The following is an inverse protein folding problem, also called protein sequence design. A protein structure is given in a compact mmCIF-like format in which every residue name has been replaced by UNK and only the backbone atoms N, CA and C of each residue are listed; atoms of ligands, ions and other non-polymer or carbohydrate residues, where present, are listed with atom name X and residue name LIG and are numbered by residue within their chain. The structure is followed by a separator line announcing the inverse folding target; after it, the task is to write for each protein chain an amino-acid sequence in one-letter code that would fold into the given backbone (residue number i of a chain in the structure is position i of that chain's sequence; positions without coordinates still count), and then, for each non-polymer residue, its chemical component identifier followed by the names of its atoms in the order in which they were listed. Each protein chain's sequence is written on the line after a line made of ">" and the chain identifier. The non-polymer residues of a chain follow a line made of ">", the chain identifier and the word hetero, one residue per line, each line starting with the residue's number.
data_IF_592877452788
#
_entry.id   IF_592877452788
#
_cell.length_a   1.000
_cell.length_b   1.000
_cell.length_c   1.000
_cell.angle_alpha   90.00
_cell.angle_beta   90.00
_cell.angle_gamma   90.00
#
_symmetry.space_group_name_H-M   'P 1'
#
loop_
_entity.id
_entity.type
_entity.pdbx_description
1 polymer ?
#
# COMPACT_ATOMS: atom_id res chain seq x y z
N UNK A 1 4.64 3.20 -0.24
CA UNK A 1 3.81 3.54 -1.33
C UNK A 1 3.12 4.88 -1.21
N UNK A 2 3.14 5.22 0.14
CA UNK A 2 2.35 7.04 0.38
C UNK A 2 3.27 7.61 0.28
N UNK A 3 4.90 7.40 0.34
CA UNK A 3 6.31 8.57 0.32
C UNK A 3 6.16 8.65 -1.27
N UNK A 4 6.38 7.27 -2.25
CA UNK A 4 6.32 7.91 -3.70
C UNK A 4 5.10 8.87 -4.55
N UNK A 5 3.95 9.05 -3.59
CA UNK A 5 2.82 9.48 -4.01
C UNK A 5 2.92 11.10 -3.45
N UNK A 6 3.48 11.25 -2.05
CA UNK A 6 3.60 12.66 -1.42
C UNK A 6 5.06 13.19 -2.83
N UNK A 7 5.77 12.23 -2.95
CA UNK A 7 6.64 12.86 -3.59
C UNK A 7 6.10 13.33 -4.88
N UNK A 8 5.63 12.76 -5.51
CA UNK A 8 4.77 13.29 -6.93
C UNK A 8 3.83 14.37 -6.82
N UNK A 9 3.48 14.60 -5.53
CA UNK A 9 2.14 15.65 -5.13
C UNK A 9 3.23 16.59 -4.66
N UNK A 10 4.53 16.40 -4.32
CA UNK A 10 5.36 17.84 -4.03
C UNK A 10 5.86 18.27 -5.54
N UNK A 11 6.17 17.51 -6.34
CA UNK A 11 6.81 17.68 -7.85
C UNK A 11 5.70 18.81 -8.34
N UNK A 12 4.57 17.96 -8.59
CA UNK A 12 2.98 18.58 -9.17
C UNK A 12 3.21 20.12 -8.90
N UNK A 13 3.56 20.21 -7.12
CA UNK A 13 3.13 21.71 -6.70
C UNK A 13 4.11 22.80 -6.96
N UNK A 14 5.66 21.60 -6.89
CA UNK A 14 6.55 23.31 -7.60
C UNK A 14 6.55 23.24 -8.85
N UNK A 15 6.21 22.21 -9.71
CA UNK A 15 6.06 22.51 -11.15
C UNK A 15 5.35 24.11 -11.02
N UNK A 16 3.97 23.57 -10.70
CA UNK A 16 2.48 25.18 -11.04
C UNK A 16 3.46 25.82 -10.11
N UNK A 17 4.42 26.35 -8.98
CA UNK A 17 4.95 27.61 -8.54
C UNK A 17 5.75 28.03 -9.50
N UNK A 18 6.55 27.20 -10.25
CA UNK A 18 7.91 27.32 -11.15
C UNK A 18 7.37 27.67 -12.43
N UNK A 19 6.00 27.71 -12.83
CA UNK A 19 4.89 28.40 -13.84
C UNK A 19 4.48 29.28 -13.31
N UNK A 20 4.20 29.65 -12.74
CA UNK A 20 3.65 30.57 -11.98
C UNK A 20 4.88 32.17 -11.66
N UNK A 21 5.87 31.64 -11.18
CA UNK A 21 7.08 32.45 -10.89
C UNK A 21 7.71 32.92 -12.32
N UNK A 22 7.60 32.07 -13.21
CA UNK A 22 8.53 32.18 -14.54
C UNK A 22 8.14 33.26 -15.69
N UNK A 23 6.50 33.40 -14.69
CA UNK A 23 6.27 35.09 -15.59
C UNK A 23 6.84 36.29 -15.00
N UNK A 24 7.36 35.99 -13.68
CA UNK A 24 7.94 37.07 -12.90
C UNK A 24 9.32 37.33 -13.15
N UNK A 25 9.93 36.33 -13.12
CA UNK A 25 11.63 36.00 -13.70
C UNK A 25 11.98 36.67 -15.21
N UNK A 26 11.51 37.31 -15.65
CA UNK A 26 11.78 38.24 -16.81
C UNK A 26 11.95 39.23 -17.04
N UNK A 27 12.14 39.75 -16.81
CA UNK A 27 12.43 41.56 -15.72
C UNK A 27 13.68 41.72 -15.08
N UNK A 28 14.89 41.62 -15.66
CA UNK A 28 16.47 42.36 -14.99
C UNK A 28 17.33 41.90 -16.71
N UNK A 29 17.14 42.36 -17.31
CA UNK A 29 18.37 43.58 -17.87
C UNK A 29 18.01 44.73 -18.83
N UNK A 30 18.00 45.74 -17.85
CA UNK A 30 18.01 47.00 -18.74
C UNK A 30 19.54 47.22 -19.74
N UNK A 31 18.53 47.01 -20.66
CA UNK A 31 19.29 48.15 -21.74
C UNK A 31 18.00 48.45 -23.05
N UNK A 32 18.45 50.00 -22.95
CA UNK A 32 17.03 51.09 -23.47
C UNK A 32 16.59 50.74 -25.07
N UNK A 33 15.72 50.35 -25.14
CA UNK A 33 14.91 50.34 -26.41
C UNK A 33 12.81 50.39 -25.77
N UNK A 34 12.99 51.67 -25.42
CA UNK A 34 11.45 51.98 -25.30
C UNK A 34 10.34 51.94 -26.86
N UNK A 35 10.83 50.80 -27.75
CA UNK A 35 9.85 50.81 -28.71
C UNK A 35 9.58 48.91 -28.70
N UNK A 36 10.46 48.60 -27.41
CA UNK A 36 9.94 47.07 -27.43
C UNK A 36 8.78 46.55 -26.25
N UNK A 37 8.40 47.61 -25.51
CA UNK A 37 7.58 47.17 -24.41
C UNK A 37 6.21 46.48 -24.97
N UNK A 38 6.09 47.15 -25.90
CA UNK A 38 4.39 46.43 -26.35
C UNK A 38 3.88 45.00 -26.46
N UNK A 39 5.74 44.24 -27.05
CA UNK A 39 5.09 42.74 -27.16
C UNK A 39 5.24 41.83 -26.30
N UNK A 40 6.37 41.99 -24.56
CA UNK A 40 5.97 41.46 -23.34
C UNK A 40 4.75 41.70 -22.51
N UNK A 41 3.70 42.66 -23.09
CA UNK A 41 2.16 43.36 -22.31
C UNK A 41 1.29 42.16 -22.99
N UNK A 42 1.59 42.53 -24.25
CA UNK A 42 0.56 40.89 -25.68
C UNK A 42 1.07 40.15 -25.53
N UNK A 43 1.78 39.64 -24.98
CA UNK A 43 2.42 37.86 -24.94
C UNK A 43 2.04 37.75 -23.46
N UNK A 44 1.95 38.38 -22.25
CA UNK A 44 1.92 38.48 -21.15
C UNK A 44 0.01 38.35 -20.72
N UNK A 45 -0.80 39.43 -21.48
CA UNK A 45 -2.28 39.26 -21.45
C UNK A 45 -2.61 38.00 -22.51
N UNK A 46 -1.47 37.03 -23.22
CA UNK A 46 -2.49 36.19 -24.28
C UNK A 46 -1.62 34.91 -22.83
N UNK A 47 -1.01 34.48 -22.07
CA UNK A 47 -0.45 34.09 -21.28
C UNK A 47 -1.77 33.96 -20.20
N UNK A 48 -2.29 35.28 -19.95
CA UNK A 48 -3.40 35.01 -18.58
C UNK A 48 -4.47 35.11 -19.15
N UNK A 49 -4.88 34.22 -20.30
CA UNK A 49 -6.26 34.60 -20.93
C UNK A 49 -5.92 32.89 -21.00
N UNK A 50 -5.16 32.44 -21.21
CA UNK A 50 -5.09 30.80 -21.28
C UNK A 50 -4.59 30.29 -20.27
N UNK A 51 -4.35 30.97 -18.95
CA UNK A 51 -4.18 30.47 -17.85
C UNK A 51 -5.41 29.59 -17.69
N UNK A 52 -5.81 28.63 -17.04
CA UNK A 52 -6.82 27.84 -16.68
C UNK A 52 -7.49 28.63 -15.48
N UNK A 53 -8.96 28.93 -15.31
CA UNK A 53 -9.25 29.67 -14.26
C UNK A 53 -9.06 28.94 -12.95
N UNK A 54 -8.74 29.98 -12.20
CA UNK A 54 -8.35 28.65 -10.67
C UNK A 54 -9.74 27.88 -10.48
N UNK A 55 -11.38 28.11 -10.72
CA UNK A 55 -12.16 27.45 -11.12
C UNK A 55 -11.79 26.16 -11.82
N UNK A 56 -11.33 25.99 -12.18
CA UNK A 56 -11.35 24.56 -13.36
C UNK A 56 -10.30 23.90 -12.26
N UNK A 57 -8.86 24.72 -11.72
CA UNK A 57 -7.89 23.87 -10.94
C UNK A 57 -8.38 23.34 -9.69
N UNK A 58 -9.27 23.72 -9.10
CA UNK A 58 -10.27 23.67 -7.82
C UNK A 58 -11.25 22.12 -8.23
N UNK A 59 -11.95 22.65 -9.36
CA UNK A 59 -12.43 21.50 -9.96
C UNK A 59 -11.76 19.83 -10.18
N UNK A 60 -10.69 20.32 -11.00
CA UNK A 60 -9.73 19.17 -11.31
C UNK A 60 -9.41 18.34 -9.68
N UNK A 61 -8.59 19.48 -8.90
CA UNK A 61 -8.18 18.77 -7.12
C UNK A 61 -9.42 18.42 -6.98
N UNK A 62 -10.45 18.27 -6.74
CA UNK A 62 -12.05 17.99 -6.43
C UNK A 62 -12.22 16.45 -6.74
N UNK A 63 -12.24 16.75 -8.42
CA UNK A 63 -12.31 15.25 -8.68
C UNK A 63 -11.35 14.33 -8.30
N UNK A 64 -9.89 14.78 -8.64
CA UNK A 64 -8.95 13.83 -8.43
C UNK A 64 -8.68 13.13 -6.56
N UNK A 65 -9.44 14.15 -5.86
CA UNK A 65 -10.01 13.38 -4.43
C UNK A 65 -10.62 12.50 -4.36
N UNK A 66 -11.89 12.64 -4.96
CA UNK A 66 -12.99 12.11 -4.93
C UNK A 66 -12.66 10.83 -5.41
N UNK A 67 -11.76 10.76 -6.39
CA UNK A 67 -11.74 9.83 -7.03
C UNK A 67 -10.73 8.26 -6.25
N UNK A 68 -9.93 9.47 -5.77
CA UNK A 68 -8.67 8.41 -4.29
C UNK A 68 -9.87 8.21 -3.76
N UNK A 69 -10.27 8.85 -2.86
CA UNK A 69 -11.53 8.62 -1.63
C UNK A 69 -12.19 7.23 -2.50
N UNK A 70 -12.73 7.08 -3.35
CA UNK A 70 -13.58 5.88 -3.66
C UNK A 70 -12.84 4.60 -4.30
N UNK A 71 -11.22 5.17 -4.36
CA UNK A 71 -10.44 3.95 -4.38
C UNK A 71 -10.54 3.70 -2.90
N UNK A 72 -9.92 4.47 -2.43
CA UNK A 72 -9.26 3.83 -0.73
C UNK A 72 -10.49 3.62 -0.12
N UNK A 73 -11.73 3.68 -0.31
CA UNK A 73 -13.08 3.10 0.34
C UNK A 73 -13.34 1.86 -0.19
N UNK A 74 -12.92 1.79 -1.39
CA UNK A 74 -13.16 0.03 -2.16
C UNK A 74 -11.90 -0.86 -1.71
N UNK A 75 -11.02 -0.09 -1.08
CA UNK A 75 -9.47 -0.85 -1.05
C UNK A 75 -9.49 -1.69 0.63
N UNK A 76 -10.04 -0.76 1.28
CA UNK A 76 -9.80 -1.13 3.16
C UNK A 76 -10.87 -2.11 3.14
N UNK A 77 -11.33 -2.39 3.12
CA UNK A 77 -12.72 -3.66 3.50
C UNK A 77 -11.83 -5.14 2.17
N UNK A 78 -11.35 -4.62 1.49
CA UNK A 78 -10.88 -5.81 1.37
C UNK A 78 -8.91 -6.07 1.49
N UNK A 79 -8.33 -5.64 2.40
CA UNK A 79 -7.44 -5.71 2.83
C UNK A 79 -7.80 -5.69 4.53
N UNK A 80 -8.40 -5.65 5.09
CA UNK A 80 -9.52 -6.38 6.41
C UNK A 80 -9.78 -7.45 6.24
N UNK A 81 -10.08 -7.95 5.02
CA UNK A 81 -10.50 -8.96 4.54
C UNK A 81 -9.30 -10.31 4.26
N UNK A 82 -8.26 -9.56 3.61
CA UNK A 82 -7.14 -10.09 3.39
C UNK A 82 -6.10 -10.68 4.64
N UNK A 83 -6.20 -9.54 5.77
CA UNK A 83 -5.92 -10.30 6.84
C UNK A 83 -6.51 -10.81 7.66
N UNK A 84 -7.74 -10.78 7.67
CA UNK A 84 -8.86 -12.08 8.71
C UNK A 84 -8.37 -13.40 7.69
N UNK A 85 -8.19 -13.44 6.78
CA UNK A 85 -8.07 -14.52 5.64
C UNK A 85 -6.24 -15.17 5.49
N UNK A 86 -5.63 -14.31 6.07
CA UNK A 86 -4.23 -14.05 6.36
C UNK A 86 -3.86 -15.56 7.35
N UNK A 87 -4.76 -14.33 8.72
CA UNK A 87 -4.88 -14.98 9.91
C UNK A 87 -5.44 -16.42 10.77
N UNK A 88 -6.41 -16.63 9.09
CA UNK A 88 -6.66 -18.46 9.62
C UNK A 88 -6.34 -19.27 9.92
N UNK A 89 -5.59 -19.60 10.99
CA UNK A 89 -4.94 -20.88 11.03
C UNK A 89 -5.85 -21.81 10.88
N UNK A 90 -5.92 -23.16 10.36
CA UNK A 90 -6.97 -24.25 10.28
C UNK A 90 -7.27 -25.11 11.31
N UNK A 91 -8.36 -24.98 11.08
CA UNK A 91 -9.31 -25.54 12.59
C UNK A 91 -8.86 -26.76 12.68
N UNK A 92 -8.74 -27.48 11.32
CA UNK A 92 -8.53 -29.14 11.22
C UNK A 92 -7.78 -29.95 10.34
N UNK A 93 -7.48 -31.00 10.74
CA UNK A 93 -6.67 -31.91 9.41
C UNK A 93 -7.01 -31.91 8.12
N UNK A 94 -8.30 -32.04 8.11
CA UNK A 94 -9.35 -32.16 7.22
C UNK A 94 -9.03 -30.31 6.07
N UNK A 95 -9.15 -29.72 7.11
CA UNK A 95 -9.04 -28.09 6.86
C UNK A 95 -7.46 -27.68 6.20
N UNK A 96 -6.51 -28.63 6.64
CA UNK A 96 -5.20 -28.12 6.56
C UNK A 96 -5.04 -28.87 5.21
N UNK A 97 -5.30 -30.45 4.71
CA UNK A 97 -5.33 -30.88 3.14
C UNK A 97 -6.26 -30.04 2.36
N UNK A 98 -7.21 -29.44 2.67
CA UNK A 98 -7.90 -28.32 1.94
C UNK A 98 -7.23 -27.56 1.58
N UNK A 99 -6.36 -27.00 2.18
CA UNK A 99 -5.23 -25.98 1.57
C UNK A 99 -4.79 -25.94 0.83
N UNK A 100 -4.74 -26.95 -0.77
CA UNK A 100 -3.77 -27.32 -1.88
C UNK A 100 -3.89 -26.32 -2.34
N UNK A 101 -4.48 -24.96 -2.53
CA UNK A 101 -4.41 -23.68 -3.46
C UNK A 101 -3.27 -22.58 -2.38
N UNK A 102 -3.70 -23.01 -1.80
CA UNK A 102 -2.80 -21.98 -0.78
C UNK A 102 -1.38 -22.37 -0.16
N UNK A 103 -0.40 -22.99 -0.94
CA UNK A 103 1.02 -23.43 -0.85
C UNK A 103 1.69 -22.74 0.29
N UNK A 104 1.44 -21.58 0.67
CA UNK A 104 2.96 -20.63 1.56
C UNK A 104 1.87 -21.41 2.66
N UNK A 105 0.46 -21.01 3.00
CA UNK A 105 -0.28 -21.00 4.53
C UNK A 105 0.16 -22.48 4.89
N UNK A 106 0.36 -23.39 4.12
CA UNK A 106 0.46 -24.91 4.01
C UNK A 106 2.20 -25.33 4.84
N UNK A 107 2.67 -24.87 4.02
CA UNK A 107 4.62 -24.71 4.55
C UNK A 107 4.55 -23.87 5.76
N UNK A 108 3.76 -22.66 6.04
CA UNK A 108 4.19 -21.86 7.18
C UNK A 108 2.86 -22.75 8.86
N UNK A 109 2.15 -23.78 8.44
CA UNK A 109 1.12 -24.23 9.74
C UNK A 109 2.10 -25.60 9.53
N UNK A 110 2.85 -26.21 8.35
CA UNK A 110 3.56 -27.45 8.66
C UNK A 110 4.89 -27.48 9.55
N UNK A 111 5.36 -26.10 9.18
CA UNK A 111 6.77 -25.54 10.24
C UNK A 111 6.96 -25.61 11.50
N UNK A 112 5.37 -24.79 11.82
CA UNK A 112 4.75 -24.55 12.77
C UNK A 112 4.86 -25.63 13.95
N UNK A 113 3.70 -26.62 13.03
CA UNK A 113 3.29 -28.21 13.70
C UNK A 113 5.04 -29.12 14.51
N UNK A 114 5.94 -28.78 13.44
CA UNK A 114 6.99 -29.48 13.53
C UNK A 114 8.43 -28.41 14.20
N UNK A 115 8.26 -27.14 14.64
CA UNK A 115 8.71 -26.49 15.51
C UNK A 115 9.13 -27.32 17.29
N UNK A 116 9.95 -26.76 17.27
CA UNK A 116 10.43 -27.16 18.84
C UNK A 116 9.12 -25.86 20.08
N UNK A 117 8.76 -25.99 21.36
CA UNK A 117 8.05 -25.50 22.03
C UNK A 117 8.40 -23.61 21.75
N UNK A 118 9.73 -23.45 22.09
CA UNK A 118 10.42 -22.14 22.03
C UNK A 118 10.29 -21.61 20.46
N UNK A 119 10.62 -21.63 19.86
CA UNK A 119 10.13 -21.61 17.96
C UNK A 119 8.71 -21.05 18.17
N UNK A 120 8.18 -22.02 18.51
CA UNK A 120 6.41 -21.92 18.11
C UNK A 120 5.88 -20.52 18.83
N UNK A 121 6.09 -19.72 20.09
CA UNK A 121 5.79 -18.79 20.83
C UNK A 121 5.98 -17.46 19.44
N UNK A 122 7.54 -17.54 19.00
CA UNK A 122 7.60 -16.51 18.51
C UNK A 122 7.04 -16.73 17.18
N UNK A 123 6.84 -17.58 16.49
CA UNK A 123 5.50 -17.91 15.20
C UNK A 123 4.26 -17.33 15.72
N UNK A 124 3.77 -17.55 16.75
CA UNK A 124 2.47 -16.68 16.75
C UNK A 124 2.43 -15.73 17.06
N UNK A 125 3.47 -15.05 17.49
CA UNK A 125 3.92 -13.49 16.97
C UNK A 125 3.85 -12.72 15.58
N UNK A 126 4.90 -13.80 14.76
CA UNK A 126 5.14 -13.49 13.65
C UNK A 126 4.01 -13.56 12.66
N UNK A 127 3.30 -14.83 12.78
CA UNK A 127 2.26 -14.82 12.23
C UNK A 127 0.60 -14.55 12.23
N UNK A 128 0.59 -13.94 13.36
CA UNK A 128 -0.22 -12.83 14.27
C UNK A 128 -1.62 -13.77 14.22
N UNK A 129 -1.17 -15.39 14.84
CA UNK A 129 -1.91 -16.77 15.44
C UNK A 129 -2.05 -16.00 16.94
N UNK A 130 -3.46 -16.85 17.29
CA UNK A 130 -4.16 -16.89 18.66
C UNK A 130 -3.59 -18.37 18.89
N UNK A 131 -3.37 -18.73 20.19
CA UNK A 131 -2.89 -19.55 20.93
C UNK A 131 -4.07 -20.73 20.58
N UNK A 132 -5.41 -20.19 21.27
CA UNK A 132 -6.80 -21.10 20.79
C UNK A 132 -6.89 -21.26 19.61
N UNK A 133 -6.55 -20.86 18.62
CA UNK A 133 -6.95 -21.25 17.10
C UNK A 133 -6.22 -22.45 16.79
N UNK A 134 -4.91 -22.18 17.26
CA UNK A 134 -3.95 -23.50 17.19
C UNK A 134 -3.77 -24.53 17.90
N UNK A 135 -3.87 -24.55 19.16
CA UNK A 135 -3.91 -25.61 20.52
C UNK A 135 -4.94 -26.88 19.35
N UNK A 136 -5.69 -26.68 19.02
CA UNK A 136 -6.81 -28.16 18.36
C UNK A 136 -6.01 -28.80 17.68
N UNK A 137 -5.69 -28.05 16.05
CA UNK A 137 -4.45 -28.83 15.23
C UNK A 137 -3.45 -29.61 16.09
N UNK A 138 -2.81 -28.71 16.78
CA UNK A 138 -1.21 -29.47 17.70
C UNK A 138 -1.61 -30.22 18.35
N UNK A 139 -2.65 -30.45 19.38
CA UNK A 139 -3.08 -31.48 20.27
C UNK A 139 -3.35 -32.91 19.66
N UNK A 140 -4.13 -32.44 18.24
CA UNK A 140 -4.38 -33.63 17.44
C UNK A 140 -3.26 -34.35 16.25
N UNK A 141 -1.76 -33.46 16.26
CA UNK A 141 -0.98 -33.57 15.69
C UNK A 141 0.15 -34.65 16.31
N UNK A 142 -0.05 -33.56 17.64
CA UNK A 142 0.75 -34.60 19.03
C UNK A 142 0.44 -36.10 19.17
N UNK A 143 -1.17 -36.16 19.55
CA UNK A 143 -1.85 -37.38 19.23
C UNK A 143 -1.31 -38.46 18.36
N UNK A 144 -1.47 -37.58 17.18
CA UNK A 144 -1.35 -38.59 16.11
C UNK A 144 0.44 -39.51 15.75
N UNK A 145 1.11 -37.90 16.56
CA UNK A 145 2.62 -38.16 16.19
C UNK A 145 2.99 -39.11 17.57
N UNK A 146 2.31 -38.84 18.70
CA UNK A 146 2.68 -39.22 19.70
C UNK A 146 2.66 -41.11 19.43
N UNK A 147 1.27 -41.57 18.90
CA UNK A 147 1.13 -42.94 18.43
C UNK A 147 2.79 -43.18 17.37
N UNK A 148 3.37 -42.71 17.21
CA UNK A 148 4.31 -43.02 15.83
C UNK A 148 5.83 -43.17 17.10
N UNK A 149 5.90 -43.55 18.56
CA UNK A 149 6.77 -43.97 18.63
C UNK A 149 7.61 -45.52 18.13
N UNK A 150 8.24 -45.06 17.32
CA UNK A 150 8.94 -46.03 16.75
C UNK A 150 9.03 -47.76 17.09
N UNK A 151 8.20 -48.60 17.06
CA UNK A 151 8.65 -49.65 17.26
C UNK A 151 9.90 -50.33 16.82
N UNK A 152 10.78 -50.17 17.47
CA UNK A 152 12.18 -50.51 17.33
C UNK A 152 11.85 -52.21 17.22
N UNK A 153 12.18 -53.05 15.81
CA UNK A 153 12.20 -54.53 15.68
C UNK A 153 13.43 -54.67 16.41
N UNK A 154 13.33 -55.24 17.45
CA UNK A 154 13.86 -56.42 18.03
C UNK A 154 14.75 -57.28 17.04
#
# INVERSE_FOLDING_TARGET
>A
MENLYAYYAQVYQQEQEELRTASDNSVSQEQDDSALLAEPAALNEFYKSNRLSIKYQLECDDAVSRIRYSHLQTLLPLQKKLVTLSARFPESIDAYHALNNNKDMQLRVAKFLSAPSNMRDGMLSEFRWAWRQVKPLLDDFERDNGGTKIRKRE
#
